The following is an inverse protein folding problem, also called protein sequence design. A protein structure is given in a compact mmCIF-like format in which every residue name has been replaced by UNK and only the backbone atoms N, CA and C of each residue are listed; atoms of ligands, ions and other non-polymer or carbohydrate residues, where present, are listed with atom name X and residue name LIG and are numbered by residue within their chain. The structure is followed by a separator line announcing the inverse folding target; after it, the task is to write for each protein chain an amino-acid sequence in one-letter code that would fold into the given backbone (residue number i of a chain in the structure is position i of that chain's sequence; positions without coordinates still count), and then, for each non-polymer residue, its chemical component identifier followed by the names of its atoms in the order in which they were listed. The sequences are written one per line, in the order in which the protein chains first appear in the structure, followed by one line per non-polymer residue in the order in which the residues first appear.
data_IF_608936924466
#
_entry.id   IF_608936924466
#
_cell.length_a   1.000
_cell.length_b   1.000
_cell.length_c   1.000
_cell.angle_alpha   90.00
_cell.angle_beta   90.00
_cell.angle_gamma   90.00
#
_symmetry.space_group_name_H-M   'P 1'
#
loop_
_entity.id
_entity.type
_entity.pdbx_description
1 polymer ?
#
# COMPACT_ATOMS: atom_id res chain seq x y z
N UNK A 1 -10.26 2.86 32.44
CA UNK A 1 -10.22 1.66 31.13
C UNK A 1 -8.45 1.57 30.35
N UNK A 2 -7.96 2.49 30.13
CA UNK A 2 -6.46 2.58 29.62
C UNK A 2 -5.61 2.30 30.58
N UNK A 3 -5.52 2.61 31.79
CA UNK A 3 -4.77 2.52 32.85
C UNK A 3 -4.78 0.81 32.96
N UNK A 4 -6.13 -0.10 32.84
CA UNK A 4 -6.02 -1.30 33.09
C UNK A 4 -5.53 -2.03 31.97
N UNK A 5 -5.99 -1.59 30.71
CA UNK A 5 -4.88 -2.43 29.40
C UNK A 5 -3.81 -2.22 29.50
N UNK A 6 -2.98 -0.91 30.16
CA UNK A 6 -1.44 -1.00 30.63
C UNK A 6 -0.95 -2.03 31.63
N UNK A 7 -1.66 -2.09 32.67
CA UNK A 7 -1.52 -3.01 33.43
C UNK A 7 -1.58 -4.39 33.44
N UNK A 8 -2.40 -4.66 32.74
CA UNK A 8 -2.40 -5.88 31.88
C UNK A 8 -1.37 -5.91 31.12
N UNK A 9 -0.96 -5.91 30.14
CA UNK A 9 0.23 -5.49 29.12
C UNK A 9 1.24 -5.72 29.70
N UNK A 10 1.70 -4.68 30.88
CA UNK A 10 2.59 -5.13 32.11
C UNK A 10 3.03 -6.41 32.85
N UNK A 11 1.87 -7.02 32.98
CA UNK A 11 1.81 -8.39 33.79
C UNK A 11 2.03 -9.45 33.06
N UNK A 12 1.88 -9.67 31.46
CA UNK A 12 1.82 -10.17 30.28
C UNK A 12 3.32 -9.73 30.11
N UNK A 13 4.20 -9.11 29.80
CA UNK A 13 5.57 -8.84 29.50
C UNK A 13 6.52 -8.97 30.80
N UNK A 14 5.83 -9.61 32.35
CA UNK A 14 6.68 -9.83 33.26
C UNK A 14 7.13 -11.68 33.17
N UNK A 15 6.07 -11.95 32.48
CA UNK A 15 6.41 -13.74 32.12
C UNK A 15 6.85 -14.03 31.13
N UNK A 16 7.43 -13.12 30.38
CA UNK A 16 7.91 -14.14 29.15
C UNK A 16 9.18 -13.29 28.63
N UNK A 17 10.68 -13.43 29.08
CA UNK A 17 12.01 -12.31 28.80
C UNK A 17 12.17 -12.17 27.67
N UNK A 18 11.98 -13.74 26.95
CA UNK A 18 12.45 -14.20 25.73
C UNK A 18 11.63 -13.94 24.46
N UNK A 19 10.05 -13.51 24.61
CA UNK A 19 9.18 -12.74 23.56
C UNK A 19 9.73 -11.54 22.85
N UNK A 20 10.02 -11.43 21.54
CA UNK A 20 9.87 -9.76 20.94
C UNK A 20 8.35 -9.49 19.87
N UNK A 21 7.86 -8.72 20.66
CA UNK A 21 6.73 -8.08 20.54
C UNK A 21 6.86 -7.61 19.32
N UNK A 22 5.98 -7.69 18.28
CA UNK A 22 5.79 -7.11 16.89
C UNK A 22 4.57 -6.17 16.68
N UNK A 23 4.69 -5.11 16.24
CA UNK A 23 3.45 -4.27 16.27
C UNK A 23 2.56 -4.87 14.96
N UNK A 24 1.13 -4.92 14.91
CA UNK A 24 0.73 -5.18 13.90
C UNK A 24 0.50 -4.29 12.50
N UNK A 25 1.02 -3.01 13.05
CA UNK A 25 1.28 -1.81 12.06
C UNK A 25 2.64 -2.06 11.09
N UNK A 26 3.65 -3.22 11.78
CA UNK A 26 5.01 -3.23 10.90
C UNK A 26 4.39 -3.96 10.29
N UNK A 27 3.48 -5.29 10.43
CA UNK A 27 3.56 -6.24 9.45
C UNK A 27 2.58 -6.12 8.47
N UNK A 28 1.39 -5.25 8.50
CA UNK A 28 1.04 -4.06 7.69
C UNK A 28 1.98 -3.76 6.66
N UNK A 29 2.74 -3.19 7.39
CA UNK A 29 4.11 -2.27 6.29
C UNK A 29 4.79 -3.65 5.44
N UNK A 30 4.90 -4.64 5.92
CA UNK A 30 5.69 -6.15 4.62
C UNK A 30 4.55 -5.94 3.79
N UNK A 31 3.54 -5.58 3.58
CA UNK A 31 2.27 -5.75 2.26
C UNK A 31 3.11 -4.43 1.07
N UNK A 32 3.64 -3.45 1.48
CA UNK A 32 3.95 -2.66 0.56
C UNK A 32 5.33 -2.24 0.71
N UNK A 33 6.21 -2.40 1.32
CA UNK A 33 7.41 -1.70 1.88
C UNK A 33 8.27 -2.91 2.07
N UNK A 34 9.61 -2.48 1.71
CA UNK A 34 10.99 -3.54 1.51
C UNK A 34 10.90 -4.00 3.31
N UNK A 35 11.53 -4.81 3.76
CA UNK A 35 11.68 -4.95 4.79
C UNK A 35 12.71 -4.07 5.37
N UNK A 36 14.19 -4.07 4.80
CA UNK A 36 14.91 -3.02 5.03
C UNK A 36 14.99 -1.62 5.38
N UNK A 37 13.42 -1.01 5.01
CA UNK A 37 12.45 0.13 4.91
C UNK A 37 11.82 0.35 6.02
N UNK A 38 11.49 -1.22 7.08
CA UNK A 38 11.31 -1.18 8.35
C UNK A 38 11.72 -1.06 9.60
N UNK A 39 11.87 -0.47 10.63
CA UNK A 39 12.83 -0.15 11.34
C UNK A 39 12.51 -1.11 12.60
N UNK A 40 13.55 -1.68 13.09
CA UNK A 40 13.08 -2.87 14.49
C UNK A 40 12.26 -4.05 13.47
N UNK A 41 12.60 -4.47 12.45
CA UNK A 41 12.01 -5.68 12.42
C UNK A 41 13.04 -6.27 11.32
N UNK A 42 13.92 -7.10 11.17
CA UNK A 42 14.92 -8.34 11.15
C UNK A 42 14.37 -9.24 10.13
N UNK A 43 15.36 -9.56 9.32
CA UNK A 43 15.12 -11.13 8.40
C UNK A 43 14.44 -12.41 9.35
N UNK A 44 15.32 -12.20 10.41
CA UNK A 44 14.72 -13.64 11.24
C UNK A 44 13.36 -13.59 11.50
N UNK A 45 13.32 -12.30 12.37
CA UNK A 45 11.71 -11.83 12.55
C UNK A 45 10.55 -12.10 11.28
N UNK A 46 11.02 -11.68 10.02
CA UNK A 46 10.23 -12.16 9.14
C UNK A 46 10.05 -13.99 9.11
N UNK A 47 11.00 -14.27 9.07
CA UNK A 47 11.18 -16.22 8.89
C UNK A 47 10.01 -16.63 9.70
N UNK A 48 10.20 -16.58 10.97
CA UNK A 48 9.31 -16.43 12.12
C UNK A 48 7.95 -16.39 11.66
N UNK A 49 7.75 -15.00 11.41
CA UNK A 49 6.40 -14.59 11.10
C UNK A 49 5.80 -15.41 10.29
N UNK A 50 6.50 -15.67 9.00
CA UNK A 50 5.94 -16.74 7.84
C UNK A 50 5.67 -17.92 8.05
N UNK A 51 6.64 -18.33 8.97
CA UNK A 51 6.44 -19.91 9.37
C UNK A 51 5.09 -20.01 10.54
N UNK A 52 4.73 -19.02 11.25
CA UNK A 52 3.51 -19.01 12.42
C UNK A 52 2.57 -19.12 11.49
N UNK A 53 2.51 -18.02 10.18
CA UNK A 53 1.19 -17.26 9.63
C UNK A 53 1.45 -17.95 8.42
N UNK A 54 1.26 -19.07 7.86
CA UNK A 54 0.96 -19.27 6.29
C UNK A 54 0.25 -18.45 5.61
N UNK A 55 -0.49 -18.18 6.02
CA UNK A 55 -1.54 -17.08 4.99
C UNK A 55 -1.09 -16.00 4.73
N UNK A 56 -0.37 -15.23 5.85
CA UNK A 56 0.26 -13.86 5.60
C UNK A 56 1.58 -14.46 4.55
N UNK A 57 2.43 -16.03 4.73
CA UNK A 57 3.31 -16.01 3.48
C UNK A 57 2.85 -16.08 2.18
N UNK A 58 1.55 -16.44 2.20
CA UNK A 58 1.29 -16.58 0.61
C UNK A 58 0.81 -15.25 0.29
N UNK A 59 0.42 -14.36 0.95
CA UNK A 59 0.01 -13.24 0.50
C UNK A 59 1.21 -12.09 0.25
N UNK A 60 2.32 -12.14 1.24
CA UNK A 60 3.60 -11.59 1.52
C UNK A 60 4.29 -12.25 -0.45
N UNK A 61 4.08 -13.30 -0.42
CA UNK A 61 4.83 -13.76 -1.81
C UNK A 61 3.72 -13.56 -3.37
N UNK A 62 2.86 -13.12 -3.22
CA UNK A 62 2.01 -13.33 -4.20
C UNK A 62 2.51 -11.47 -4.22
N UNK A 63 2.22 -10.95 -3.62
CA UNK A 63 2.70 -8.75 -3.38
C UNK A 63 4.22 -8.92 -3.76
N UNK A 64 4.96 -9.89 -3.48
CA UNK A 64 6.27 -9.94 -3.46
C UNK A 64 6.91 -9.93 -5.45
N UNK A 65 6.28 -10.93 -5.81
CA UNK A 65 6.42 -11.74 -6.65
C UNK A 65 5.67 -10.97 -7.82
N UNK A 66 4.12 -10.10 -7.77
CA UNK A 66 3.94 -8.51 -8.59
C UNK A 66 4.93 -7.51 -8.58
N UNK A 67 5.40 -7.21 -7.83
CA UNK A 67 6.21 -5.76 -7.47
C UNK A 67 7.49 -6.20 -8.55
N UNK A 68 7.83 -7.34 -8.53
CA UNK A 68 9.05 -7.55 -9.37
C UNK A 68 8.38 -7.49 -10.70
N UNK A 69 7.39 -8.06 -11.01
CA UNK A 69 6.97 -7.46 -12.58
C UNK A 69 7.34 -6.28 -13.04
N UNK A 70 6.41 -5.42 -12.19
CA UNK A 70 6.96 -4.35 -12.61
C UNK A 70 8.37 -3.46 -12.42
N UNK A 71 8.77 -4.06 -11.47
CA UNK A 71 10.33 -3.59 -11.92
C UNK A 71 11.52 -4.48 -12.87
N UNK A 72 10.64 -5.69 -13.81
CA UNK A 72 11.47 -6.07 -14.64
C UNK A 72 10.71 -5.93 -15.95
N UNK A 73 9.97 -4.89 -16.28
CA UNK A 73 8.91 -4.48 -16.70
C UNK A 73 8.47 -5.48 -17.75
N UNK A 74 8.19 -6.89 -17.42
CA UNK A 74 7.55 -8.35 -18.30
C UNK A 74 6.33 -8.37 -18.13
N UNK A 75 5.64 -7.96 -19.11
CA UNK A 75 4.22 -8.35 -19.26
C UNK A 75 4.00 -9.70 -19.58
N UNK A 76 4.78 -10.62 -20.09
CA UNK A 76 4.23 -12.45 -20.07
C UNK A 76 4.76 -12.72 -18.93
N UNK A 77 5.44 -12.06 -17.82
CA UNK A 77 5.07 -12.50 -16.42
C UNK A 77 3.97 -11.92 -15.58
N UNK A 78 3.72 -10.63 -16.14
CA UNK A 78 2.22 -10.27 -15.66
C UNK A 78 1.35 -11.34 -15.89
N UNK A 79 0.74 -11.69 -17.11
CA UNK A 79 -0.17 -12.84 -17.24
C UNK A 79 0.30 -14.49 -16.92
N UNK A 80 1.38 -14.64 -16.60
CA UNK A 80 1.74 -15.66 -15.90
C UNK A 80 1.26 -15.86 -14.35
N UNK A 81 1.68 -14.87 -13.58
CA UNK A 81 1.32 -14.05 -11.92
C UNK A 81 -0.36 -14.54 -12.49
N UNK A 82 -1.04 -13.70 -13.16
CA UNK A 82 -2.66 -13.59 -13.11
C UNK A 82 -2.74 -15.28 -12.79
N UNK A 83 -2.66 -16.09 -13.74
CA UNK A 83 -3.14 -17.34 -14.33
C UNK A 83 -2.48 -18.16 -13.17
N UNK A 84 -1.63 -17.84 -12.39
CA UNK A 84 -0.99 -18.95 -11.29
C UNK A 84 -2.17 -18.50 -9.61
N UNK A 85 -2.51 -17.22 -9.41
CA UNK A 85 -2.97 -16.53 -8.73
C UNK A 85 -4.90 -16.75 -8.82
N UNK A 86 -5.47 -16.81 -10.32
CA UNK A 86 -6.61 -16.50 -10.03
C UNK A 86 -7.30 -17.73 -9.26
N UNK A 87 -7.06 -18.89 -8.99
CA UNK A 87 -7.06 -20.09 -8.14
C UNK A 87 -7.31 -20.10 -6.83
N UNK A 88 -6.32 -19.12 -6.12
CA UNK A 88 -5.41 -19.06 -4.97
C UNK A 88 -6.49 -19.77 -3.79
N UNK A 89 -6.24 -19.82 -3.27
CA UNK A 89 -7.65 -19.87 -1.90
C UNK A 89 -7.73 -18.61 -1.23
N UNK A 90 -7.23 -17.83 -1.56
CA UNK A 90 -7.69 -16.50 -0.73
C UNK A 90 -8.55 -15.60 -1.31
N UNK A 91 -9.32 -15.33 -0.75
CA UNK A 91 -10.57 -14.64 -1.60
C UNK A 91 -10.40 -12.89 -2.13
N UNK A 92 -9.68 -12.61 -1.07
CA UNK A 92 -8.98 -10.99 -1.71
C UNK A 92 -8.08 -10.90 -2.87
N UNK A 93 -6.88 -12.22 -3.20
CA UNK A 93 -6.33 -12.27 -3.88
C UNK A 93 -6.94 -12.38 -5.29
N UNK A 94 -8.09 -13.23 -5.45
CA UNK A 94 -8.96 -13.66 -6.47
C UNK A 94 -9.44 -12.49 -6.58
N UNK A 95 -10.12 -11.50 -5.94
CA UNK A 95 -11.05 -10.58 -5.98
C UNK A 95 -9.71 -9.09 -6.82
N UNK A 96 -8.67 -9.20 -6.39
CA UNK A 96 -7.41 -8.41 -7.15
C UNK A 96 -7.56 -9.04 -8.47
N UNK A 97 -7.18 -10.10 -8.96
CA UNK A 97 -7.35 -10.56 -10.16
C UNK A 97 -8.42 -10.42 -10.99
N UNK A 98 -9.35 -10.39 -10.49
CA UNK A 98 -10.70 -9.89 -11.31
C UNK A 98 -10.72 -8.33 -11.77
N UNK A 99 -10.27 -7.99 -10.81
CA UNK A 99 -10.06 -6.59 -11.04
C UNK A 99 -8.73 -5.75 -11.71
N UNK A 100 -7.99 -6.47 -11.82
CA UNK A 100 -6.87 -6.39 -13.11
C UNK A 100 -6.94 -7.02 -14.15
N UNK A 101 -7.74 -7.82 -14.19
CA UNK A 101 -8.20 -8.61 -16.05
C UNK A 101 -9.32 -7.63 -16.56
N UNK A 102 -9.94 -6.61 -15.34
CA UNK A 102 -10.72 -5.90 -15.53
C UNK A 102 -10.16 -4.78 -16.79
N UNK A 103 -9.01 -4.04 -16.10
CA UNK A 103 -8.43 -3.22 -16.41
C UNK A 103 -6.94 -3.59 -17.07
N UNK A 104 -6.67 -4.71 -17.84
CA UNK A 104 -5.11 -5.35 -18.22
C UNK A 104 -5.18 -4.37 -18.86
N UNK A 105 -5.06 -3.64 -20.01
CA UNK A 105 -4.93 -2.92 -21.02
C UNK A 105 -4.07 -1.95 -20.19
N UNK A 106 -5.15 -1.29 -19.16
CA UNK A 106 -4.24 0.02 -18.20
C UNK A 106 -2.91 -0.40 -17.30
N UNK A 107 -2.91 -2.00 -16.88
CA UNK A 107 -1.90 -2.38 -15.95
C UNK A 107 -0.60 -2.94 -17.41
N UNK A 108 -0.89 -3.39 -18.04
CA UNK A 108 0.52 -3.73 -19.25
C UNK A 108 0.72 -1.94 -19.81
N UNK A 109 0.29 -1.11 -19.94
CA UNK A 109 0.90 0.12 -20.38
C UNK A 109 1.58 0.85 -18.80
N UNK A 110 1.21 0.66 -17.46
CA UNK A 110 1.92 0.64 -16.72
C UNK A 110 3.32 0.44 -16.47
N UNK A 111 3.07 -1.20 -16.80
CA UNK A 111 4.48 -1.77 -17.02
C UNK A 111 5.53 -1.45 -18.68
N UNK A 112 4.88 -0.97 -19.64
CA UNK A 112 5.39 -0.94 -20.61
C UNK A 112 6.08 0.25 -20.56
N UNK A 113 5.31 1.38 -19.89
CA UNK A 113 6.08 2.95 -20.15
C UNK A 113 5.91 3.39 -18.83
N UNK A 114 6.66 4.65 -18.44
CA UNK A 114 7.21 5.15 -17.18
C UNK A 114 6.54 5.99 -16.86
N UNK A 115 5.71 6.24 -18.11
CA UNK A 115 4.35 7.59 -17.56
C UNK A 115 3.52 7.33 -16.10
N UNK A 116 3.45 8.32 -15.55
CA UNK A 116 2.01 8.01 -13.95
C UNK A 116 1.09 9.28 -14.46
N UNK A 117 -0.09 9.13 -14.22
CA UNK A 117 -1.12 10.04 -13.79
C UNK A 117 -0.41 10.78 -12.76
N UNK A 118 0.46 10.44 -11.93
CA UNK A 118 0.35 10.91 -10.70
C UNK A 118 0.43 12.70 -10.73
N UNK A 119 0.88 13.13 -11.47
CA UNK A 119 1.38 14.25 -11.52
C UNK A 119 0.60 15.14 -11.87
N UNK A 120 -1.01 14.56 -12.99
CA UNK A 120 -2.30 14.87 -12.87
C UNK A 120 -3.58 14.47 -12.02
N UNK A 121 -3.25 13.62 -11.16
CA UNK A 121 -3.90 13.30 -9.52
C UNK A 121 -3.18 14.57 -8.89
N UNK A 122 -1.99 14.86 -8.99
CA UNK A 122 -1.46 15.48 -7.85
C UNK A 122 -2.31 17.30 -8.13
N UNK A 123 -2.79 17.49 -9.21
CA UNK A 123 -2.93 18.59 -9.24
C UNK A 123 -4.37 18.58 -9.37
N UNK A 124 -5.39 17.55 -9.64
CA UNK A 124 -6.57 17.64 -9.72
C UNK A 124 -6.92 17.44 -7.58
N UNK A 125 -6.37 16.80 -7.00
CA UNK A 125 -6.07 17.05 -5.77
C UNK A 125 -5.82 17.90 -4.49
N UNK A 126 -4.91 19.08 -5.72
CA UNK A 126 -5.12 20.45 -4.96
C UNK A 126 -6.03 21.26 -5.46
N UNK A 127 -6.23 21.24 -6.70
CA UNK A 127 -7.68 22.20 -6.91
C UNK A 127 -9.22 21.47 -5.82
N UNK A 128 -9.19 20.01 -5.33
CA UNK A 128 -10.47 19.81 -4.68
C UNK A 128 -10.14 19.94 -3.40
N UNK A 129 -8.69 20.23 -2.74
CA UNK A 129 -8.40 20.73 -1.49
C UNK A 129 -8.63 22.16 -1.89
N UNK A 130 -8.50 22.84 -2.62
CA UNK A 130 -8.71 24.44 -3.16
C UNK A 130 -10.34 24.45 -2.48
N UNK A 131 -11.30 23.49 -3.15
CA UNK A 131 -12.78 23.63 -3.32
C UNK A 131 -13.07 23.62 -1.99
N UNK A 132 -12.25 22.30 -1.23
CA UNK A 132 -12.84 21.97 0.01
C UNK A 132 -12.53 22.91 0.79
N UNK A 133 -11.59 24.12 0.89
CA UNK A 133 -11.39 25.14 1.55
C UNK A 133 -12.23 26.69 1.19
N UNK A 134 -12.88 26.37 0.79
CA UNK A 134 -13.54 27.36 -0.29
C UNK A 134 -14.89 26.91 0.02
N UNK A 135 -15.47 25.77 0.85
CA UNK A 135 -16.74 25.66 1.73
C UNK A 135 -17.41 25.50 0.14
N UNK A 136 -16.98 24.27 -0.97
CA UNK A 136 -17.63 23.95 -1.79
C UNK A 136 -17.78 25.28 -2.95
N UNK A 137 -17.53 26.38 -2.74
CA UNK A 137 -17.45 27.42 -3.67
C UNK A 137 -16.73 27.53 -4.84
N UNK A 138 -17.50 26.75 -6.38
CA UNK A 138 -16.89 26.36 -7.36
C UNK A 138 -16.89 26.84 -8.43
N UNK A 139 -17.38 28.25 -8.62
CA UNK A 139 -17.83 29.18 -9.79
C UNK A 139 -16.03 29.02 -10.42
N UNK A 140 -16.00 29.21 -11.62
CA UNK A 140 -14.60 28.72 -12.68
C UNK A 140 -13.58 30.15 -11.91
N UNK A 141 -14.30 31.17 -12.45
CA UNK A 141 -13.95 33.18 -12.20
C UNK A 141 -13.36 32.43 -10.55
N UNK A 142 -14.23 32.35 -9.68
CA UNK A 142 -13.62 32.46 -8.41
C UNK A 142 -12.37 31.20 -7.67
N UNK A 143 -12.52 29.99 -8.45
CA UNK A 143 -11.40 29.08 -8.38
C UNK A 143 -10.72 29.64 -8.82
N UNK A 144 -10.59 30.00 -10.36
CA UNK A 144 -9.46 30.26 -11.05
C UNK A 144 -8.24 31.67 -10.11
N UNK A 145 -9.33 32.77 -9.72
CA UNK A 145 -8.38 33.90 -9.08
C UNK A 145 -8.08 33.01 -7.38
N UNK A 146 -8.95 31.71 -6.75
CA UNK A 146 -8.16 31.52 -5.40
C UNK A 146 -6.83 30.63 -5.84
N UNK A 147 -6.87 29.59 -6.87
CA UNK A 147 -5.48 28.42 -7.62
C UNK A 147 -4.20 29.60 -8.10
N UNK A 148 -4.71 30.85 -8.81
CA UNK A 148 -3.50 31.78 -8.98
C UNK A 148 -3.10 32.46 -8.08
N UNK A 149 -3.95 32.93 -6.92
CA UNK A 149 -3.18 33.35 -5.55
C UNK A 149 -2.49 32.88 -5.01
N UNK A 150 -2.53 31.38 -4.72
CA UNK A 150 -1.67 30.27 -3.97
C UNK A 150 -0.69 29.53 -4.47
N UNK A 151 -0.42 30.13 -5.93
CA UNK A 151 0.22 29.69 -7.17
C UNK A 151 1.64 30.88 -6.82
N UNK A 152 1.50 31.94 -6.99
CA UNK A 152 1.42 32.87 -6.87
C UNK A 152 2.44 33.78 -5.24
N UNK A 153 1.83 33.18 -4.37
CA UNK A 153 2.46 33.17 -3.07
C UNK A 153 3.05 32.34 -2.51
N UNK A 154 3.25 31.29 -3.11
CA UNK A 154 4.50 29.90 -2.97
C UNK A 154 5.54 30.44 -3.81
N UNK A 155 6.05 31.47 -4.55
CA UNK A 155 7.33 32.03 -5.21
C UNK A 155 8.25 32.95 -4.38
#
# INVERSE_FOLDING_TARGET
MRKYIKKVKENNLASNKNEKIISRSKIIKLLYMLIEKIKGLSKEDLRKIMEKYKFLKEIYRTLKEFKEIFSMKSIKKLHGWIKKYEKSKIREIRKFIVGLKRDIVAVENAIKYDYSNGLAEGKINKIKLIKRKMYGRNNFETLRNRVLMLEHNCN
#
